data_IF_041050441688
#
_entry.id   IF_041050441688
#
_cell.length_a   1.000
_cell.length_b   1.000
_cell.length_c   1.000
_cell.angle_alpha   90.00
_cell.angle_beta   90.00
_cell.angle_gamma   90.00
#
_symmetry.space_group_name_H-M   'P 1'
#
loop_
_entity.id
_entity.type
_entity.pdbx_description
1 polymer ?
#
# COMPACT_ATOMS: atom_id res chain seq x y z
N UNK A 1 -26.90 -3.97 -11.95
CA UNK A 1 -26.04 -3.96 -11.69
C UNK A 1 -25.55 -4.62 -11.43
N UNK A 2 -25.04 -4.44 -11.61
CA UNK A 2 -24.46 -5.33 -11.19
C UNK A 2 -24.11 -5.05 -9.89
N UNK A 3 -24.10 -5.52 -9.36
CA UNK A 3 -23.47 -5.67 -7.99
C UNK A 3 -22.45 -5.08 -8.36
N UNK A 4 -21.66 -4.43 -7.40
CA UNK A 4 -20.52 -4.25 -7.62
C UNK A 4 -19.67 -5.83 -7.45
N UNK A 5 -18.69 -5.64 -8.28
CA UNK A 5 -17.65 -6.75 -7.99
C UNK A 5 -16.71 -5.78 -7.42
N UNK A 6 -15.54 -6.88 -6.95
CA UNK A 6 -14.34 -6.85 -6.52
C UNK A 6 -13.52 -5.47 -7.10
N UNK A 7 -13.47 -5.45 -8.69
CA UNK A 7 -12.97 -4.62 -9.32
C UNK A 7 -13.67 -3.05 -9.01
N UNK A 8 -14.42 -3.31 -8.58
CA UNK A 8 -15.35 -1.98 -8.50
C UNK A 8 -15.22 -1.39 -7.05
N UNK A 9 -14.74 -2.21 -5.84
CA UNK A 9 -14.57 -1.86 -4.76
C UNK A 9 -13.49 -1.09 -4.47
N UNK A 10 -13.57 -0.09 -3.83
CA UNK A 10 -12.06 0.73 -3.63
C UNK A 10 -11.62 -0.23 -2.25
N UNK A 11 -10.27 -0.01 -2.23
CA UNK A 11 -9.53 -0.69 -1.76
C UNK A 11 -8.81 0.42 -0.26
N UNK A 12 -7.84 -0.11 0.95
CA UNK A 12 -7.12 0.51 1.58
C UNK A 12 -5.84 0.32 1.15
N UNK A 13 -4.79 0.94 0.92
CA UNK A 13 -4.17 0.62 0.79
C UNK A 13 -2.31 1.15 1.34
N UNK A 14 -1.77 -0.08 1.67
CA UNK A 14 -0.25 -0.02 2.49
C UNK A 14 0.83 -0.27 1.61
N UNK A 15 1.58 1.24 2.12
CA UNK A 15 3.02 1.03 1.32
C UNK A 15 4.26 0.51 2.91
N UNK A 16 4.97 -0.64 2.28
CA UNK A 16 6.10 -0.71 3.15
C UNK A 16 7.19 -0.34 3.13
N UNK A 17 7.99 0.36 3.49
CA UNK A 17 8.77 0.55 3.39
C UNK A 17 10.20 0.00 3.75
N UNK A 18 10.05 -1.12 4.29
CA UNK A 18 11.23 -2.61 5.13
C UNK A 18 10.79 -2.44 6.39
N UNK A 19 10.12 -1.53 7.33
CA UNK A 19 9.86 -1.68 8.41
C UNK A 19 8.22 -1.74 9.15
N UNK A 20 7.82 -3.02 9.48
CA UNK A 20 6.45 -3.08 10.27
C UNK A 20 5.44 -2.83 9.77
N UNK A 21 5.73 -2.84 7.93
CA UNK A 21 4.40 -2.82 7.44
C UNK A 21 2.88 -3.87 7.54
N UNK A 22 3.87 -4.94 7.39
CA UNK A 22 2.86 -6.48 7.51
C UNK A 22 2.42 -6.06 9.00
N UNK A 23 2.94 -5.84 10.20
CA UNK A 23 2.01 -6.25 11.47
C UNK A 23 1.16 -5.00 11.31
N UNK A 24 1.29 -3.90 10.64
CA UNK A 24 0.60 -2.70 10.72
C UNK A 24 -1.35 -3.46 9.90
N UNK A 25 -0.54 -4.15 8.39
CA UNK A 25 -1.68 -4.93 7.78
C UNK A 25 -2.67 -5.70 8.38
N UNK A 26 -1.65 -6.51 9.58
CA UNK A 26 -2.75 -7.99 10.17
C UNK A 26 -3.28 -6.84 10.90
N UNK A 27 -2.94 -5.95 11.97
CA UNK A 27 -3.73 -5.36 12.95
C UNK A 27 -5.39 -4.73 12.05
N UNK A 28 -5.47 -4.40 11.04
CA UNK A 28 -5.90 -3.70 10.07
C UNK A 28 -7.23 -5.11 9.50
N UNK A 29 -6.65 -6.22 9.28
CA UNK A 29 -7.40 -7.16 8.60
C UNK A 29 -7.89 -7.32 10.06
N UNK A 30 -8.06 -7.78 11.35
CA UNK A 30 -8.93 -8.26 12.50
C UNK A 30 -9.56 -7.06 12.37
N UNK A 31 -9.26 -5.66 12.09
CA UNK A 31 -10.37 -4.77 12.88
C UNK A 31 -11.25 -4.70 12.05
N UNK A 32 -10.85 -4.74 10.40
CA UNK A 32 -11.92 -4.50 9.38
C UNK A 32 -12.13 -5.74 8.16
N UNK A 33 -12.49 -6.71 8.94
CA UNK A 33 -11.86 -8.06 7.96
C UNK A 33 -12.43 -8.22 6.71
N UNK A 34 -14.17 -6.82 6.30
CA UNK A 34 -14.68 -6.70 5.32
C UNK A 34 -14.35 -5.66 4.23
N UNK A 35 -12.65 -5.41 4.78
CA UNK A 35 -12.05 -4.15 4.01
C UNK A 35 -11.27 -5.06 2.55
N UNK A 36 -11.11 -4.13 1.46
CA UNK A 36 -10.01 -5.05 0.80
C UNK A 36 -9.03 -3.96 0.90
N UNK A 37 -7.79 -4.84 0.23
CA UNK A 37 -6.35 -4.27 1.17
C UNK A 37 -5.19 -4.50 -0.45
N UNK A 38 -4.63 -3.57 -0.67
CA UNK A 38 -3.41 -3.39 -1.14
C UNK A 38 -2.36 -3.12 -0.72
N UNK A 39 -1.05 -4.20 -0.79
CA UNK A 39 -0.15 -4.01 0.28
C UNK A 39 1.09 -3.91 -0.65
N UNK A 40 1.85 -2.94 -0.37
CA UNK A 40 3.08 -2.81 -1.84
C UNK A 40 4.23 -2.36 -1.00
N UNK A 41 5.11 -3.60 -1.10
CA UNK A 41 6.35 -3.30 -0.48
C UNK A 41 7.47 -3.41 -1.59
N UNK A 42 8.64 -2.39 -0.91
CA UNK A 42 9.98 -2.11 -1.78
C UNK A 42 10.93 -2.90 -1.08
N UNK A 43 10.66 -4.54 -1.95
CA UNK A 43 12.05 -5.11 -1.19
C UNK A 43 12.98 -4.59 -2.23
N UNK A 44 12.80 -4.10 -3.24
CA UNK A 44 14.35 -4.21 -3.94
C UNK A 44 15.43 -2.96 -3.79
N UNK A 45 14.56 -1.42 -3.05
CA UNK A 45 14.97 -0.35 -2.57
C UNK A 45 15.13 -0.58 -1.21
N UNK A 46 14.97 -1.43 -0.68
CA UNK A 46 15.26 -1.43 0.85
C UNK A 46 16.80 -1.77 1.69
N UNK A 47 16.79 -1.03 2.51
CA UNK A 47 16.32 0.21 3.40
C UNK A 47 16.42 1.27 2.95
N UNK A 48 15.34 1.96 3.28
CA UNK A 48 15.56 3.52 2.45
C UNK A 48 15.98 4.48 3.79
N UNK A 49 16.84 3.84 4.85
CA UNK A 49 17.48 4.68 5.87
C UNK A 49 19.07 5.15 5.12
N UNK A 50 19.43 4.62 4.27
CA UNK A 50 20.42 4.83 3.65
C UNK A 50 20.56 5.83 2.55
N UNK A 51 19.62 6.07 2.45
CA UNK A 51 19.47 6.50 0.65
C UNK A 51 19.17 8.47 1.51
N UNK A 52 19.60 9.12 0.33
CA UNK A 52 19.39 10.51 0.56
C UNK A 52 17.48 10.74 0.28
N UNK A 53 17.32 12.04 0.61
CA UNK A 53 15.72 12.18 0.53
C UNK A 53 15.47 12.28 -0.45
N UNK A 54 16.43 13.10 -1.91
CA UNK A 54 15.55 12.82 -2.88
C UNK A 54 15.52 11.44 -3.52
N UNK A 55 16.54 10.78 -3.24
CA UNK A 55 15.88 9.32 -3.85
C UNK A 55 14.92 8.39 -3.33
N UNK A 56 14.47 8.73 -1.63
CA UNK A 56 13.05 8.60 -0.99
C UNK A 56 12.10 9.02 -1.75
N UNK A 57 12.07 10.09 -1.98
CA UNK A 57 11.02 10.88 -2.45
C UNK A 57 10.58 10.23 -3.62
N UNK A 58 11.71 10.17 -4.78
CA UNK A 58 10.84 9.11 -5.90
C UNK A 58 10.33 7.88 -5.73
N UNK A 59 11.58 7.19 -4.71
CA UNK A 59 10.76 6.03 -4.21
C UNK A 59 9.33 5.79 -4.27
N UNK A 60 8.79 6.58 -2.63
CA UNK A 60 7.38 6.86 -2.29
C UNK A 60 6.66 7.76 -3.94
N UNK A 61 6.90 8.47 -4.46
CA UNK A 61 5.91 9.15 -5.75
C UNK A 61 5.63 7.53 -6.59
N UNK A 62 6.56 6.62 -6.87
CA UNK A 62 6.60 5.81 -7.57
C UNK A 62 5.41 4.77 -7.32
N UNK A 63 5.66 4.30 -5.46
CA UNK A 63 4.52 3.39 -4.86
C UNK A 63 3.49 4.11 -4.80
N UNK A 64 2.99 5.15 -4.72
CA UNK A 64 1.87 6.25 -4.72
C UNK A 64 1.39 5.58 -5.73
N UNK A 65 2.24 5.99 -6.69
CA UNK A 65 1.16 6.08 -8.30
C UNK A 65 0.72 4.94 -8.62
N UNK A 66 1.43 3.57 -7.91
CA UNK A 66 1.16 2.28 -8.24
C UNK A 66 0.04 2.33 -7.86
N UNK A 67 -0.07 2.30 -6.34
CA UNK A 67 -1.25 1.86 -5.41
C UNK A 67 -2.31 2.77 -6.04
N UNK A 68 -2.51 4.25 -5.94
CA UNK A 68 -3.20 5.09 -6.30
C UNK A 68 -4.05 4.26 -7.55
N UNK A 69 -3.47 3.87 -8.53
CA UNK A 69 -3.69 3.67 -9.95
C UNK A 69 -4.79 2.09 -9.62
N UNK A 70 -4.64 1.32 -8.16
CA UNK A 70 -5.84 -0.12 -8.26
C UNK A 70 -6.87 0.54 -7.24
N UNK A 71 -7.11 1.41 -7.10
CA UNK A 71 -8.65 1.85 -6.72
C UNK A 71 -8.66 1.86 -5.35
N UNK A 72 -7.62 3.12 -4.41
CA UNK A 72 -7.55 2.81 -2.85
C UNK A 72 -8.36 4.46 -2.63
N UNK A 73 -8.70 4.23 -1.54
CA UNK A 73 -10.02 4.83 -0.74
C UNK A 73 -9.07 5.62 0.63
N UNK A 74 -8.19 4.94 1.06
CA UNK A 74 -7.06 5.09 1.67
C UNK A 74 -6.05 4.34 2.07
#
# INVERSE_FOLDING_TARGET
MKMSNKEERYKIGFFDSGIGGLTVLHKALEMMPLEDYIYYADTENQPYGIKTKAEVRELVFKAMDFIVSKNVKA
#
